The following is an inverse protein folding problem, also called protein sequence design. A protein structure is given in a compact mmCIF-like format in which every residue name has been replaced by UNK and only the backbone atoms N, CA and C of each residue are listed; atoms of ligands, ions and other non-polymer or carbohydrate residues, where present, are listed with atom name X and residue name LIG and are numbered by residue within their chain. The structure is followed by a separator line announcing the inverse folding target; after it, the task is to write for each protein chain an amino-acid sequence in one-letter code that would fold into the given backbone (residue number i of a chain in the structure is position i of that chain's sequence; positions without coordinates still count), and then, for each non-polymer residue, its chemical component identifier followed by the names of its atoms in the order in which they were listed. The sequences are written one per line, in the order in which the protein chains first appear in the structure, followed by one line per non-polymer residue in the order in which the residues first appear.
data_IF_477065063175
#
_entry.id   IF_477065063175
#
_cell.length_a   1.000
_cell.length_b   1.000
_cell.length_c   1.000
_cell.angle_alpha   90.00
_cell.angle_beta   90.00
_cell.angle_gamma   90.00
#
_symmetry.space_group_name_H-M   'P 1'
#
loop_
_entity.id
_entity.type
_entity.pdbx_description
1 polymer ?
#
# COMPACT_ATOMS: atom_id res chain seq x y z
N UNK A 1 10.65 -26.21 10.42
CA UNK A 1 10.32 -25.01 10.19
C UNK A 1 10.07 -23.46 10.61
N UNK A 2 10.93 -22.87 10.57
CA UNK A 2 10.85 -21.62 10.81
C UNK A 2 9.34 -20.82 11.45
N UNK A 3 8.77 -21.47 12.66
CA UNK A 3 8.09 -20.09 12.86
C UNK A 3 7.99 -18.68 12.86
N UNK A 4 7.33 -18.39 12.40
CA UNK A 4 7.19 -16.76 11.75
C UNK A 4 6.36 -16.22 12.84
N UNK A 5 7.00 -15.55 13.67
CA UNK A 5 7.02 -14.91 14.76
C UNK A 5 7.58 -13.58 15.22
N UNK A 6 7.05 -13.05 16.05
CA UNK A 6 7.81 -11.53 16.33
C UNK A 6 9.27 -11.41 17.29
N UNK A 7 9.97 -10.41 16.99
CA UNK A 7 11.67 -11.01 17.68
C UNK A 7 12.31 -12.01 16.65
N UNK A 8 12.13 -12.93 15.87
CA UNK A 8 12.42 -13.67 15.17
C UNK A 8 12.83 -13.00 13.64
N UNK A 9 13.14 -13.59 12.75
CA UNK A 9 13.71 -13.38 11.59
C UNK A 9 13.61 -13.91 10.47
N UNK A 10 13.43 -13.18 9.47
CA UNK A 10 12.43 -13.40 8.14
C UNK A 10 13.92 -13.59 7.10
N UNK A 11 13.97 -14.74 5.85
CA UNK A 11 14.59 -14.48 5.01
C UNK A 11 16.32 -15.19 5.41
N UNK A 12 17.14 -15.14 4.46
CA UNK A 12 18.63 -15.71 4.51
C UNK A 12 19.60 -15.34 3.95
N UNK A 13 20.77 -15.09 4.58
CA UNK A 13 22.05 -14.55 4.54
C UNK A 13 22.18 -12.96 4.65
N UNK A 14 22.38 -12.26 3.87
CA UNK A 14 22.10 -10.59 3.79
C UNK A 14 20.79 -10.21 3.55
N UNK A 15 19.96 -10.99 3.35
CA UNK A 15 18.68 -10.55 3.28
C UNK A 15 17.91 -10.98 4.57
N UNK A 16 18.26 -11.75 5.57
CA UNK A 16 17.90 -11.86 6.77
C UNK A 16 17.61 -10.30 7.87
N UNK A 17 16.45 -10.33 7.81
CA UNK A 17 15.64 -9.13 8.84
C UNK A 17 14.58 -9.59 10.04
N UNK A 18 14.98 -9.16 11.41
CA UNK A 18 13.99 -9.12 12.41
C UNK A 18 12.44 -8.46 11.39
N UNK A 19 11.91 -9.82 12.50
CA UNK A 19 10.52 -9.43 12.31
C UNK A 19 9.70 -8.26 13.51
N UNK A 20 9.52 -7.46 13.19
CA UNK A 20 8.70 -6.23 14.19
C UNK A 20 7.26 -6.89 14.59
N UNK A 21 6.72 -6.98 13.68
CA UNK A 21 5.20 -7.66 13.52
C UNK A 21 4.65 -8.61 12.82
N UNK A 22 3.28 -8.84 12.98
CA UNK A 22 2.49 -10.00 11.99
C UNK A 22 1.34 -9.78 12.59
N UNK A 23 0.65 -9.54 11.33
CA UNK A 23 -0.57 -9.42 10.82
C UNK A 23 -0.84 -10.86 10.23
N UNK A 24 -1.94 -11.36 10.78
CA UNK A 24 -2.48 -12.81 10.48
C UNK A 24 -3.86 -12.70 9.93
N UNK A 25 -4.09 -12.43 8.20
CA UNK A 25 -5.44 -12.55 7.69
C UNK A 25 -6.25 -13.77 7.78
N UNK A 26 -7.49 -13.56 7.51
CA UNK A 26 -9.09 -14.48 7.35
C UNK A 26 -8.58 -15.33 6.21
N UNK A 27 -7.50 -14.64 5.17
CA UNK A 27 -7.59 -15.87 3.59
C UNK A 27 -6.19 -16.85 3.72
N UNK A 28 -5.99 -16.72 5.48
CA UNK A 28 -4.50 -17.23 5.71
C UNK A 28 -3.03 -16.47 5.69
N UNK A 29 -3.31 -15.36 4.74
CA UNK A 29 -1.66 -14.70 4.64
C UNK A 29 -1.36 -14.07 5.76
N UNK A 30 -0.07 -14.05 5.53
CA UNK A 30 0.63 -13.52 6.41
C UNK A 30 1.11 -12.12 6.41
N UNK A 31 0.94 -10.61 6.92
CA UNK A 31 1.74 -9.54 6.64
C UNK A 31 2.75 -9.08 7.85
N UNK A 32 4.22 -9.08 7.30
CA UNK A 32 5.28 -8.91 7.94
C UNK A 32 5.37 -7.50 8.30
N UNK A 33 6.04 -7.01 9.12
CA UNK A 33 6.49 -6.10 9.36
C UNK A 33 8.20 -6.16 9.54
N UNK A 34 8.94 -6.19 8.87
CA UNK A 34 10.51 -6.26 8.89
C UNK A 34 11.25 -5.12 9.17
N UNK A 35 12.53 -5.15 9.80
CA UNK A 35 13.65 -4.20 9.66
C UNK A 35 13.96 -4.10 8.27
N UNK A 36 14.51 -2.67 8.12
CA UNK A 36 15.10 -1.85 7.13
C UNK A 36 16.03 -0.54 7.49
N UNK A 37 16.40 -0.78 6.25
CA UNK A 37 17.67 0.21 6.62
C UNK A 37 17.89 1.64 6.23
N UNK A 38 16.83 2.19 6.03
CA UNK A 38 16.76 3.82 5.93
C UNK A 38 16.96 4.36 7.08
N UNK A 39 16.27 4.00 7.81
CA UNK A 39 16.49 4.95 8.99
C UNK A 39 16.21 3.78 10.50
N UNK A 40 16.33 4.53 11.30
CA UNK A 40 15.69 3.92 13.10
C UNK A 40 14.34 3.24 13.41
N UNK A 41 12.88 3.96 12.43
CA UNK A 41 12.06 3.51 12.63
C UNK A 41 11.51 3.30 11.05
N UNK A 42 12.60 2.86 9.95
CA UNK A 42 12.14 2.28 8.73
C UNK A 42 11.96 0.80 9.08
N UNK A 43 10.99 0.55 8.22
CA UNK A 43 10.60 -1.21 7.76
C UNK A 43 10.37 -1.69 6.51
N UNK A 44 10.24 -2.48 6.23
CA UNK A 44 9.74 -3.39 5.05
C UNK A 44 8.90 -4.38 4.89
N UNK A 45 7.34 -4.26 4.28
CA UNK A 45 6.09 -4.35 4.40
C UNK A 45 6.53 -6.20 3.68
N UNK A 46 6.22 -6.99 4.18
CA UNK A 46 6.19 -8.32 3.36
C UNK A 46 4.99 -8.91 4.05
N UNK A 47 4.52 -9.69 2.12
CA UNK A 47 2.99 -10.44 1.95
C UNK A 47 3.81 -11.82 2.02
N UNK A 48 3.34 -13.16 2.83
CA UNK A 48 3.50 -14.15 3.01
C UNK A 48 2.11 -15.01 2.81
N UNK A 49 1.96 -15.29 1.55
CA UNK A 49 0.86 -16.24 0.80
C UNK A 49 1.27 -17.51 0.36
N UNK A 50 2.39 -18.28 1.20
CA UNK A 50 2.39 -19.45 1.16
C UNK A 50 3.68 -19.88 2.77
N UNK A 51 3.44 -20.43 3.62
CA UNK A 51 4.40 -21.23 4.24
C UNK A 51 4.89 -22.51 3.93
N UNK A 52 3.84 -22.97 3.25
CA UNK A 52 4.19 -24.46 3.14
C UNK A 52 4.35 -25.19 1.94
N UNK A 53 5.23 -26.36 0.94
CA UNK A 53 6.03 -26.40 1.53
C UNK A 53 7.38 -25.76 1.55
N UNK A 54 7.23 -24.37 1.20
CA UNK A 54 8.29 -23.37 1.16
C UNK A 54 7.66 -22.07 1.29
N UNK A 55 7.98 -21.58 2.22
CA UNK A 55 7.63 -19.64 2.65
C UNK A 55 7.37 -19.11 1.24
N UNK A 56 6.98 -18.50 0.08
CA UNK A 56 6.69 -17.73 -0.41
C UNK A 56 6.08 -16.25 -0.23
N UNK A 57 6.98 -14.97 -0.48
CA UNK A 57 6.60 -14.05 -0.49
C UNK A 57 6.92 -12.70 -1.35
N UNK A 58 6.08 -11.80 -1.18
CA UNK A 58 6.71 -10.69 -2.01
C UNK A 58 6.40 -9.31 -1.08
N UNK A 59 6.96 -8.55 -1.67
CA UNK A 59 6.60 -6.83 -1.03
C UNK A 59 5.67 -6.25 -1.78
N UNK A 60 4.51 -5.65 -1.11
CA UNK A 60 3.65 -4.57 -1.55
C UNK A 60 4.13 -3.92 -2.00
N UNK A 61 3.79 -2.92 -3.23
CA UNK A 61 4.15 -1.22 -3.39
C UNK A 61 2.92 -0.86 -4.05
N UNK A 62 2.87 0.20 -4.27
CA UNK A 62 2.01 1.01 -4.63
C UNK A 62 1.41 0.52 -5.84
N UNK A 63 2.33 0.30 -7.11
CA UNK A 63 1.98 -0.12 -8.04
C UNK A 63 0.71 -1.55 -8.51
N UNK A 64 1.01 -2.43 -6.85
CA UNK A 64 0.46 -3.47 -7.20
C UNK A 64 -1.25 -3.00 -6.67
N UNK A 65 -1.14 -2.09 -5.61
CA UNK A 65 -2.58 -1.97 -5.65
C UNK A 65 -3.43 -0.77 -6.26
N UNK A 66 -2.65 0.24 -7.03
CA UNK A 66 -2.73 0.71 -8.49
C UNK A 66 -3.73 0.07 -9.49
N UNK A 67 -2.79 -0.65 -9.73
CA UNK A 67 -3.28 -1.52 -10.83
C UNK A 67 -4.39 -2.56 -10.39
N UNK A 68 -4.52 -3.02 -9.35
CA UNK A 68 -6.03 -3.95 -8.36
C UNK A 68 -6.59 -2.97 -8.49
N UNK A 69 -6.68 -1.67 -7.90
CA UNK A 69 -7.65 -0.57 -7.58
C UNK A 69 -8.66 -0.27 -9.05
N UNK A 70 -7.66 -0.05 -10.25
CA UNK A 70 -8.55 0.37 -11.25
C UNK A 70 -9.28 -0.92 -12.15
N UNK A 71 -8.24 -2.05 -11.91
CA UNK A 71 -9.51 -3.16 -12.05
C UNK A 71 -10.86 -3.58 -11.54
N UNK A 72 -10.66 -2.84 -10.17
CA UNK A 72 -11.97 -2.88 -9.67
C UNK A 72 -12.75 -1.98 -9.97
N UNK A 73 -12.41 -0.59 -10.56
CA UNK A 73 -12.97 0.54 -10.92
C UNK A 73 -13.66 0.14 -12.72
N UNK A 74 -12.78 -0.74 -12.99
CA UNK A 74 -13.40 -1.16 -14.70
C UNK A 74 -14.37 -2.12 -14.37
N UNK A 75 -14.51 -3.21 -12.95
CA UNK A 75 -15.32 -4.02 -12.95
C UNK A 75 -16.60 -3.85 -11.93
N UNK A 76 -16.42 -2.94 -11.75
CA UNK A 76 -17.75 -1.93 -10.64
C UNK A 76 -17.55 -1.08 -10.00
N UNK A 77 -17.84 0.51 -10.63
CA UNK A 77 -17.34 2.03 -10.20
C UNK A 77 -17.66 2.03 -8.92
N UNK A 78 -18.87 1.71 -8.91
CA UNK A 78 -19.51 2.21 -7.82
C UNK A 78 -18.90 1.32 -6.01
N UNK A 79 -19.09 0.79 -6.57
CA UNK A 79 -18.41 -0.28 -5.27
C UNK A 79 -16.71 -0.14 -5.33
N UNK A 80 -15.66 0.06 -6.13
CA UNK A 80 -14.66 0.71 -6.00
C UNK A 80 -14.78 1.77 -5.29
N UNK A 81 -15.38 2.71 -5.75
CA UNK A 81 -15.28 4.31 -4.74
C UNK A 81 -15.70 4.12 -3.69
N UNK A 82 -16.30 2.95 -3.08
CA UNK A 82 -16.52 2.74 -1.32
C UNK A 82 -15.10 2.17 -1.24
N UNK A 83 -14.46 1.43 -1.71
CA UNK A 83 -13.12 1.04 -1.78
C UNK A 83 -12.21 2.14 -1.19
N UNK A 84 -12.34 2.71 -2.00
CA UNK A 84 -11.66 4.31 -1.98
C UNK A 84 -12.05 4.83 -0.62
N UNK A 85 -13.30 4.98 -0.48
CA UNK A 85 -13.50 5.90 1.01
C UNK A 85 -13.33 5.43 1.99
N UNK A 86 -13.03 3.76 2.01
CA UNK A 86 -12.21 2.92 2.70
C UNK A 86 -10.77 3.35 3.31
N UNK A 87 -10.15 3.19 1.78
CA UNK A 87 -8.57 3.82 1.75
C UNK A 87 -8.54 5.22 2.74
N UNK A 88 -9.45 6.12 2.04
CA UNK A 88 -9.02 7.74 2.73
C UNK A 88 -9.89 7.58 4.42
N UNK A 89 -10.25 6.96 4.73
CA UNK A 89 -10.70 6.55 5.98
C UNK A 89 -9.35 6.12 6.77
N UNK A 90 -9.03 4.89 6.40
CA UNK A 90 -8.12 4.31 7.17
C UNK A 90 -6.86 5.71 6.52
N UNK A 91 -6.44 6.35 5.99
CA UNK A 91 -5.20 7.05 6.00
C UNK A 91 -5.66 8.07 6.56
N UNK A 92 -6.98 8.59 7.17
CA UNK A 92 -7.02 9.82 8.01
C UNK A 92 -6.70 9.33 9.62
N UNK A 93 -6.31 7.95 9.65
CA UNK A 93 -5.63 7.32 11.26
C UNK A 93 -6.75 7.55 12.33
N UNK A 94 -8.03 7.74 11.79
CA UNK A 94 -9.26 8.34 12.68
C UNK A 94 -10.22 7.06 13.75
N UNK A 95 -10.00 6.00 12.43
CA UNK A 95 -11.12 4.88 12.52
C UNK A 95 -9.98 3.99 12.73
N UNK A 96 -9.89 2.67 13.32
CA UNK A 96 -9.17 1.48 13.74
C UNK A 96 -9.35 0.55 12.84
N UNK A 97 -8.29 -0.09 11.90
CA UNK A 97 -8.76 -0.67 10.72
C UNK A 97 -10.24 -1.92 10.16
N UNK A 98 -9.93 -2.42 11.35
CA UNK A 98 -10.68 -3.71 12.07
C UNK A 98 -12.35 -3.04 11.83
N UNK A 99 -12.67 -1.67 12.19
CA UNK A 99 -13.77 -1.17 12.20
C UNK A 99 -14.62 -0.47 10.73
N UNK A 100 -13.03 -0.35 10.00
CA UNK A 100 -13.34 0.48 8.80
C UNK A 100 -13.54 -1.41 7.88
N UNK A 101 -13.11 -2.32 7.99
CA UNK A 101 -13.09 -4.20 7.33
C UNK A 101 -14.68 -4.13 7.87
N UNK A 102 -15.25 -3.62 8.73
CA UNK A 102 -16.49 -4.30 9.47
C UNK A 102 -17.40 -3.12 8.27
N UNK A 103 -17.23 -2.33 8.69
CA UNK A 103 -18.44 -1.19 7.41
C UNK A 103 -18.57 -1.61 6.18
N UNK A 104 -17.37 -1.98 5.55
CA UNK A 104 -17.26 -2.15 4.23
C UNK A 104 -16.99 -2.97 3.37
N UNK A 105 -16.85 -4.16 4.26
CA UNK A 105 -16.86 -5.63 3.92
C UNK A 105 -17.98 -6.11 2.53
N UNK A 106 -19.17 -5.67 3.20
CA UNK A 106 -20.12 -6.34 2.24
C UNK A 106 -20.30 -5.49 1.00
N UNK A 107 -20.16 -4.16 1.27
CA UNK A 107 -20.40 -3.08 0.43
C UNK A 107 -19.08 -3.49 -0.96
N UNK A 108 -18.63 -3.69 -0.28
CA UNK A 108 -17.08 -4.24 -1.66
C UNK A 108 -16.86 -5.23 -1.87
N UNK A 109 -17.68 -6.19 -1.14
CA UNK A 109 -17.54 -8.00 -1.66
C UNK A 109 -17.50 -8.13 -3.09
N UNK A 110 -16.90 -9.30 -3.62
CA UNK A 110 -16.76 -10.05 -4.81
C UNK A 110 -16.28 -8.30 -5.94
N UNK A 111 -15.64 -7.88 -5.85
CA UNK A 111 -14.63 -7.12 -6.65
C UNK A 111 -13.47 -8.62 -7.00
N UNK A 112 -13.25 -8.16 -8.18
CA UNK A 112 -11.59 -8.55 -8.55
C UNK A 112 -10.75 -8.55 -7.44
N UNK A 113 -9.75 -9.19 -7.54
CA UNK A 113 -8.32 -8.86 -7.25
C UNK A 113 -8.25 -9.44 -5.96
N UNK A 114 -7.04 -8.60 -5.00
CA UNK A 114 -6.71 -8.81 -3.57
C UNK A 114 -8.59 -8.10 -2.48
N UNK A 115 -8.63 -8.91 -1.48
CA UNK A 115 -9.45 -8.53 -0.64
C UNK A 115 -9.06 -7.50 -0.03
N UNK A 116 -10.23 -6.68 0.55
CA UNK A 116 -10.58 -4.99 1.67
C UNK A 116 -9.54 -5.83 2.75
N UNK A 117 -9.42 -6.71 3.07
CA UNK A 117 -8.80 -6.97 4.94
C UNK A 117 -7.10 -6.83 4.79
N UNK A 118 -6.63 -7.65 3.30
CA UNK A 118 -5.29 -7.42 2.66
C UNK A 118 -5.14 -5.71 2.44
N UNK A 119 -5.67 -5.41 1.42
CA UNK A 119 -5.90 -4.00 0.72
C UNK A 119 -5.54 -2.88 1.90
N UNK A 120 -6.47 -2.95 3.33
CA UNK A 120 -6.06 -2.04 4.39
C UNK A 120 -4.75 -2.50 5.51
N UNK A 121 -4.57 -3.41 5.56
CA UNK A 121 -3.97 -3.75 6.48
C UNK A 121 -2.36 -3.49 5.87
N UNK A 122 -2.35 -3.96 4.17
CA UNK A 122 -1.47 -3.64 3.82
C UNK A 122 -0.91 -2.07 3.41
N UNK A 123 -1.92 -1.22 3.13
CA UNK A 123 -1.65 -0.03 2.75
C UNK A 123 -1.52 0.82 4.22
N UNK A 124 -1.84 0.45 5.06
CA UNK A 124 -1.92 1.14 6.88
C UNK A 124 -0.63 0.82 6.94
N UNK A 125 0.52 -0.35 7.16
CA UNK A 125 1.86 -0.49 7.16
C UNK A 125 2.47 0.58 5.81
N UNK A 126 2.08 0.55 4.44
CA UNK A 126 2.71 1.59 3.48
C UNK A 126 3.06 2.62 3.46
N UNK A 127 1.39 3.12 3.89
CA UNK A 127 1.21 4.66 4.09
C UNK A 127 2.27 4.99 5.69
N UNK A 128 2.26 4.42 6.28
CA UNK A 128 3.07 4.43 7.53
C UNK A 128 4.72 4.56 7.04
N UNK A 129 5.19 3.39 6.07
CA UNK A 129 5.89 3.75 5.73
C UNK A 129 6.86 4.60 5.47
N UNK A 130 5.99 5.06 3.81
CA UNK A 130 5.85 6.98 3.83
C UNK A 130 6.06 7.78 4.23
N UNK A 131 4.94 8.15 5.31
CA UNK A 131 5.01 9.28 6.01
C UNK A 131 6.54 9.31 6.98
N UNK A 132 7.05 8.02 7.22
CA UNK A 132 8.39 7.91 8.58
C UNK A 132 9.99 8.46 7.34
N UNK A 133 9.68 8.31 5.85
CA UNK A 133 10.48 8.13 4.88
C UNK A 133 10.52 9.82 4.41
N UNK A 134 9.80 10.47 4.32
CA UNK A 134 9.18 11.72 3.85
C UNK A 134 9.91 13.16 4.42
N UNK A 135 10.73 13.30 3.94
CA UNK A 135 11.98 14.45 3.89
C UNK A 135 11.13 15.80 3.25
N UNK A 136 10.14 15.77 2.47
CA UNK A 136 9.60 17.26 2.52
C UNK A 136 9.08 16.85 0.14
N UNK A 137 8.60 17.90 0.22
CA UNK A 137 8.97 17.72 -1.80
C UNK A 137 8.00 19.32 -2.32
N UNK A 138 8.83 19.67 -3.50
CA UNK A 138 8.11 20.72 -3.88
C UNK A 138 6.65 21.56 -4.08
N UNK A 139 6.70 22.70 -3.64
CA UNK A 139 5.78 23.23 -3.66
C UNK A 139 4.39 23.54 -4.89
N UNK A 140 4.95 23.33 -5.87
CA UNK A 140 4.51 22.84 -7.09
C UNK A 140 3.52 21.42 -6.78
N UNK A 141 4.56 20.58 -6.15
CA UNK A 141 4.14 19.18 -6.73
C UNK A 141 3.07 19.00 -5.55
N UNK A 142 3.24 19.48 -4.04
CA UNK A 142 2.30 19.64 -2.60
C UNK A 142 0.71 20.34 -3.66
N UNK A 143 0.36 21.53 -3.94
CA UNK A 143 -0.44 21.89 -4.75
C UNK A 143 -1.38 21.57 -5.98
N UNK A 144 -0.12 20.27 -6.54
CA UNK A 144 -1.02 19.60 -7.58
C UNK A 144 -1.84 17.84 -6.81
N UNK A 145 -1.08 17.52 -5.66
CA UNK A 145 -1.92 16.90 -5.25
C UNK A 145 -2.71 16.87 -4.16
N UNK A 146 -3.11 18.32 -3.41
CA UNK A 146 -4.23 19.35 -3.00
C UNK A 146 -5.14 19.19 -3.85
N UNK A 147 -4.99 19.32 -5.01
CA UNK A 147 -6.17 19.72 -6.06
C UNK A 147 -6.51 18.60 -6.20
N UNK A 148 -5.95 17.36 -6.65
CA UNK A 148 -6.61 15.96 -6.94
C UNK A 148 -7.11 15.43 -5.68
N UNK A 149 -7.12 15.51 -4.46
CA UNK A 149 -7.63 15.60 -3.05
C UNK A 149 -8.84 16.35 -2.73
N UNK A 150 -8.67 17.19 -3.29
CA UNK A 150 -9.94 18.14 -3.77
C UNK A 150 -10.94 18.52 -4.30
N UNK A 151 -10.82 17.27 -5.07
CA UNK A 151 -12.00 16.94 -6.03
C UNK A 151 -12.97 15.99 -5.50
N UNK A 152 -12.06 15.01 -3.76
CA UNK A 152 -13.30 14.05 -3.31
C UNK A 152 -13.50 14.30 -1.86
N UNK A 153 -13.25 16.31 -1.82
CA UNK A 153 -13.09 16.74 -0.61
C UNK A 153 -12.14 15.98 0.32
N UNK A 154 -10.90 15.86 0.13
CA UNK A 154 -10.74 15.38 1.12
C UNK A 154 -8.72 16.23 1.50
N UNK A 155 -8.53 16.83 2.43
CA UNK A 155 -7.72 17.65 2.94
C UNK A 155 -6.77 16.36 3.63
N UNK A 156 -4.98 16.39 3.19
CA UNK A 156 -4.09 15.86 4.24
C UNK A 156 -3.90 15.97 5.66
N UNK A 157 -4.15 15.06 6.23
CA UNK A 157 -3.75 14.98 7.59
C UNK A 157 -2.89 15.22 8.49
N UNK A 158 -2.36 16.17 9.14
CA UNK A 158 -1.18 16.62 9.92
C UNK A 158 -0.50 15.17 10.35
N UNK A 159 0.68 15.65 9.28
CA UNK A 159 1.72 14.58 9.46
C UNK A 159 1.47 13.01 8.25
N UNK A 160 0.88 13.48 7.45
CA UNK A 160 0.50 12.47 5.99
C UNK A 160 0.95 13.04 5.33
N UNK A 161 1.70 13.32 5.02
CA UNK A 161 1.93 14.41 3.49
C UNK A 161 2.75 13.67 3.05
N UNK A 162 3.85 12.79 3.65
CA UNK A 162 4.51 11.44 2.72
C UNK A 162 3.40 10.41 2.29
N UNK A 163 2.35 9.86 3.10
CA UNK A 163 1.23 9.44 2.09
C UNK A 163 0.41 9.67 1.17
N UNK A 164 0.30 10.97 1.62
CA UNK A 164 -0.50 11.83 0.51
C UNK A 164 -0.13 10.88 -0.86
N UNK A 165 0.65 10.98 -1.43
CA UNK A 165 1.03 11.06 -2.84
C UNK A 165 0.20 9.58 -2.94
N UNK A 166 0.57 8.45 -2.14
CA UNK A 166 -0.85 7.28 -2.70
C UNK A 166 -1.93 7.37 -2.52
N UNK A 167 -2.93 8.32 -1.64
CA UNK A 167 -3.94 8.61 -1.83
C UNK A 167 -4.21 9.49 -3.04
N UNK A 168 -3.72 10.43 -3.86
CA UNK A 168 -3.77 11.22 -5.18
C UNK A 168 -3.68 10.45 -5.99
N UNK A 169 -2.88 9.21 -6.13
CA UNK A 169 -2.69 7.76 -7.14
C UNK A 169 -4.36 7.60 -7.00
N UNK A 170 -4.76 7.11 -6.28
CA UNK A 170 -5.72 6.28 -5.53
C UNK A 170 -7.44 7.06 -6.57
N UNK A 171 -6.73 8.47 -6.25
CA UNK A 171 -7.99 9.90 -6.20
C UNK A 171 -7.81 9.97 -7.91
N UNK A 172 -6.49 9.78 -8.43
CA UNK A 172 -6.83 10.20 -9.80
C UNK A 172 -7.26 9.12 -10.35
N UNK A 173 -6.79 7.59 -10.47
CA UNK A 173 -7.34 6.62 -11.30
C UNK A 173 -8.97 6.73 -10.75
N UNK A 174 -9.10 7.10 -9.89
CA UNK A 174 -11.13 7.41 -10.04
C UNK A 174 -11.51 8.12 -10.42
N UNK A 175 -10.74 9.25 -10.64
CA UNK A 175 -11.11 10.57 -11.73
C UNK A 175 -10.85 9.70 -13.23
N UNK A 176 -10.53 8.30 -13.60
CA UNK A 176 -10.34 7.84 -15.12
C UNK A 176 -9.29 7.91 -15.52
N UNK A 177 -8.10 8.02 -14.50
CA UNK A 177 -6.48 7.73 -15.26
C UNK A 177 -6.12 6.68 -15.26
N UNK A 178 -5.39 6.14 -16.15
CA UNK A 178 -4.89 5.18 -15.80
C UNK A 178 -3.96 4.60 -15.43
N UNK A 179 -3.37 3.57 -14.91
CA UNK A 179 -2.87 3.60 -13.36
C UNK A 179 -1.54 3.74 -13.89
N UNK A 180 -1.03 3.53 -14.99
CA UNK A 180 0.50 3.78 -15.68
C UNK A 180 0.57 5.40 -15.58
N UNK A 181 -0.41 5.87 -16.09
CA UNK A 181 -0.40 7.72 -16.07
C UNK A 181 -0.29 8.34 -14.58
N UNK A 182 -1.05 7.67 -13.64
CA UNK A 182 -1.42 8.23 -12.50
C UNK A 182 -0.30 7.93 -11.56
N UNK A 183 0.58 6.46 -11.60
CA UNK A 183 2.02 6.23 -10.69
C UNK A 183 2.96 7.17 -11.39
N UNK A 184 3.20 7.51 -13.04
CA UNK A 184 3.91 8.33 -13.57
C UNK A 184 3.67 9.71 -13.09
N UNK A 185 2.29 10.63 -12.78
CA UNK A 185 2.11 11.62 -12.43
C UNK A 185 2.29 11.88 -10.97
N UNK A 186 2.13 10.66 -9.92
CA UNK A 186 2.38 10.88 -8.51
C UNK A 186 4.15 10.84 -8.22
N UNK A 187 4.90 10.70 -9.32
CA UNK A 187 6.09 10.23 -9.03
C UNK A 187 6.78 9.21 -7.87
N UNK A 188 5.48 8.16 -7.79
CA UNK A 188 6.32 6.73 -7.39
C UNK A 188 7.31 6.58 -8.52
N UNK A 189 8.51 5.99 -7.83
CA UNK A 189 9.59 5.51 -8.74
C UNK A 189 9.35 4.26 -9.45
N UNK A 190 8.45 4.48 -11.01
CA UNK A 190 9.02 3.02 -11.66
C UNK A 190 10.32 3.35 -12.71
N UNK A 191 11.44 3.36 -11.98
CA UNK A 191 12.26 3.29 -12.66
C UNK A 191 12.70 1.91 -13.23
N UNK A 192 12.83 1.61 -14.76
CA UNK A 192 12.32 0.72 -15.28
C UNK A 192 13.92 -0.05 -14.54
N UNK A 193 14.15 -1.31 -14.19
CA UNK A 193 15.34 -1.67 -13.98
C UNK A 193 16.08 -1.87 -14.91
N UNK A 194 17.23 -1.23 -14.53
CA UNK A 194 18.31 -0.28 -15.62
C UNK A 194 18.48 -1.76 -16.31
N UNK A 195 18.51 -1.14 -17.25
CA UNK A 195 18.95 -2.18 -19.01
C UNK A 195 20.75 -2.69 -17.99
N UNK A 196 20.90 -3.76 -17.67
CA UNK A 196 22.13 -3.97 -17.10
C UNK A 196 23.31 -4.22 -18.73
N UNK A 197 23.82 -2.92 -18.55
CA UNK A 197 25.19 -3.22 -19.43
C UNK A 197 26.00 -4.60 -20.20
N UNK A 198 25.43 -4.91 -21.13
CA UNK A 198 25.54 -6.31 -21.14
C UNK A 198 24.60 -7.34 -21.88
N UNK A 199 23.41 -6.92 -23.17
CA UNK A 199 22.79 -7.28 -23.56
C UNK A 199 23.49 -6.95 -25.18
N UNK A 200 23.71 -8.25 -24.92
CA UNK A 200 24.53 -8.18 -27.19
C UNK A 200 23.36 -8.53 -28.17
#
# INVERSE_FOLDING_TARGET
MTKLSVGNYFGVGKNRKKILDIIRLGNGWLLLKTENSKSSRDFKVRAVYQTEPRIRSYTPKHAHFAIDFYGKMCANRERALELLQAIILLWTGKIPVEKIIQQYNESVSGLPGYDLEYILHALKWILEQEDINFKGRPPKKQAALDEILGRFNVTAPKGRLGSQLAISLFCDIALGSHPVEALMRANLDILPAKRGRGAV
#
